data_IF_790176743761
#
_entry.id   IF_790176743761
#
_cell.length_a   1.000
_cell.length_b   1.000
_cell.length_c   1.000
_cell.angle_alpha   90.00
_cell.angle_beta   90.00
_cell.angle_gamma   90.00
#
_symmetry.space_group_name_H-M   'P 1'
#
loop_
_entity.id
_entity.type
_entity.pdbx_description
1 polymer ?
#
# COMPACT_ATOMS: atom_id res chain seq x y z
N UNK A 1 -33.50 67.75 45.31
CA UNK A 1 -33.40 66.85 46.47
C UNK A 1 -32.37 65.67 46.16
N UNK A 2 -31.30 65.28 47.01
CA UNK A 2 -30.70 63.81 46.64
C UNK A 2 -31.83 63.20 47.47
N UNK A 3 -31.54 61.53 47.06
CA UNK A 3 -30.53 61.08 46.93
C UNK A 3 -30.76 59.93 45.50
N UNK A 4 -29.96 58.54 45.11
CA UNK A 4 -29.20 58.18 45.35
C UNK A 4 -28.08 57.44 44.29
N UNK A 5 -27.72 56.36 44.70
CA UNK A 5 -26.89 55.09 43.86
C UNK A 5 -27.96 54.91 42.98
N UNK A 6 -27.14 54.44 41.80
CA UNK A 6 -26.45 53.26 41.61
C UNK A 6 -25.60 53.54 40.03
N UNK A 7 -24.42 52.40 40.58
CA UNK A 7 -23.38 52.15 39.13
C UNK A 7 -23.97 51.59 37.87
N UNK A 8 -23.48 52.16 37.12
CA UNK A 8 -24.00 51.22 35.34
C UNK A 8 -22.83 50.52 35.04
N UNK A 9 -22.76 48.88 34.79
CA UNK A 9 -21.49 48.63 34.57
C UNK A 9 -22.18 47.52 33.90
N UNK A 10 -21.21 46.93 32.17
CA UNK A 10 -21.95 45.88 31.26
C UNK A 10 -22.78 46.54 30.49
N UNK A 11 -22.80 45.80 29.32
CA UNK A 11 -21.84 45.33 28.37
C UNK A 11 -21.74 45.90 26.99
N UNK A 12 -20.17 45.63 26.66
CA UNK A 12 -19.32 45.74 25.53
C UNK A 12 -20.34 44.05 24.28
N UNK A 13 -21.24 44.81 23.47
CA UNK A 13 -21.60 43.93 22.45
C UNK A 13 -20.40 43.56 21.46
N UNK A 14 -19.87 42.50 22.12
CA UNK A 14 -18.94 41.62 20.65
C UNK A 14 -19.63 40.92 20.18
N UNK A 15 -19.83 41.77 18.54
CA UNK A 15 -20.53 40.88 17.36
C UNK A 15 -20.15 39.17 17.28
N UNK A 16 -19.97 38.22 18.04
CA UNK A 16 -19.59 37.30 17.41
C UNK A 16 -19.95 36.79 16.19
N UNK A 17 -19.34 36.80 15.43
CA UNK A 17 -20.13 36.07 14.16
C UNK A 17 -19.93 34.34 14.64
N UNK A 18 -21.58 33.45 13.79
CA UNK A 18 -21.43 32.69 14.92
C UNK A 18 -20.79 31.46 13.83
N UNK A 19 -19.94 30.75 14.11
CA UNK A 19 -19.09 29.70 13.97
C UNK A 19 -20.44 28.53 13.38
N UNK A 20 -20.34 28.45 12.11
CA UNK A 20 -21.71 27.15 12.17
C UNK A 20 -20.80 26.06 12.26
N UNK A 21 -21.22 25.42 13.32
CA UNK A 21 -20.78 24.22 14.22
C UNK A 21 -21.58 23.01 13.11
N UNK A 22 -20.44 22.65 12.48
CA UNK A 22 -20.69 21.47 11.04
C UNK A 22 -21.63 20.86 11.42
N UNK A 23 -22.89 20.51 10.72
CA UNK A 23 -23.81 19.55 12.03
C UNK A 23 -23.55 18.46 10.89
N UNK A 24 -23.07 17.63 11.55
CA UNK A 24 -22.99 16.07 11.17
C UNK A 24 -23.96 15.32 10.56
N UNK A 25 -24.99 15.82 10.52
CA UNK A 25 -26.25 15.48 10.36
C UNK A 25 -26.75 15.86 8.96
N UNK A 26 -26.39 17.25 8.37
CA UNK A 26 -26.84 17.25 7.56
C UNK A 26 -26.14 16.82 6.12
N UNK A 27 -25.02 16.34 6.04
CA UNK A 27 -24.52 15.42 4.75
C UNK A 27 -25.72 13.86 4.45
N UNK A 28 -26.18 13.68 5.29
CA UNK A 28 -27.31 12.30 5.71
C UNK A 28 -27.70 11.80 3.79
N UNK A 29 -28.51 13.20 2.94
CA UNK A 29 -28.24 13.37 1.75
C UNK A 29 -27.95 12.31 0.59
N UNK A 30 -27.86 11.57 0.22
CA UNK A 30 -26.74 10.81 -0.77
C UNK A 30 -25.66 10.67 -0.45
N UNK A 31 -24.51 10.30 -1.23
CA UNK A 31 -23.41 9.75 -1.12
C UNK A 31 -22.41 10.76 -1.84
N UNK A 32 -21.08 10.68 -0.19
CA UNK A 32 -20.07 11.44 -0.44
C UNK A 32 -18.84 11.33 -0.54
N UNK A 33 -17.25 11.14 -1.56
CA UNK A 33 -16.13 11.01 -1.20
C UNK A 33 -15.08 11.76 -0.51
N UNK A 34 -14.48 11.29 -0.32
CA UNK A 34 -13.00 12.13 0.58
C UNK A 34 -11.77 11.42 0.28
N UNK A 35 -10.84 12.20 -0.14
CA UNK A 35 -9.55 11.44 -0.64
C UNK A 35 -8.67 12.37 0.38
N UNK A 36 -7.42 11.37 1.16
CA UNK A 36 -6.53 12.18 2.04
C UNK A 36 -5.38 11.82 0.87
N UNK A 37 -4.10 12.38 0.61
CA UNK A 37 -2.96 12.51 0.06
C UNK A 37 -2.09 12.39 1.15
N UNK A 38 -1.00 11.09 0.97
CA UNK A 38 0.08 11.31 2.04
C UNK A 38 1.62 11.21 0.57
N UNK A 39 2.26 12.50 0.97
CA UNK A 39 3.31 12.57 -0.21
C UNK A 39 4.89 12.43 0.63
N UNK A 40 5.88 11.57 0.80
CA UNK A 40 7.19 11.47 1.63
C UNK A 40 8.60 11.55 0.69
N UNK A 41 9.42 12.20 0.79
CA UNK A 41 10.47 12.36 0.39
C UNK A 41 11.84 11.59 0.92
N UNK A 42 12.13 10.90 0.97
CA UNK A 42 13.73 10.28 1.79
C UNK A 42 14.57 10.67 0.82
N UNK A 43 15.82 11.12 1.36
CA UNK A 43 17.33 11.54 0.53
C UNK A 43 18.26 10.50 1.33
N UNK A 44 18.93 9.20 0.69
CA UNK A 44 19.88 8.27 1.05
C UNK A 44 21.22 8.63 0.82
N UNK A 45 21.49 9.40 1.09
CA UNK A 45 23.10 9.81 0.36
C UNK A 45 24.12 9.12 0.75
N UNK A 46 25.34 8.51 0.08
CA UNK A 46 25.93 7.49 -0.33
C UNK A 46 25.36 6.33 -0.77
N UNK A 47 23.95 6.03 -1.15
CA UNK A 47 23.60 4.79 -1.42
C UNK A 47 23.55 4.12 -2.99
N UNK A 48 24.22 4.73 -3.90
CA UNK A 48 24.19 4.58 -5.34
C UNK A 48 24.58 2.83 -5.71
N UNK A 49 25.51 2.52 -4.71
CA UNK A 49 25.59 0.83 -4.87
C UNK A 49 24.81 -0.25 -4.22
N UNK A 50 23.80 0.37 -3.58
CA UNK A 50 23.16 -0.24 -3.06
C UNK A 50 21.70 -0.38 -3.13
N UNK A 51 21.41 0.06 -4.61
CA UNK A 51 19.90 0.42 -5.41
C UNK A 51 19.25 -1.17 -4.99
N UNK A 52 19.40 -2.06 -5.34
CA UNK A 52 18.99 -3.49 -5.09
C UNK A 52 18.33 -4.11 -3.71
N UNK A 53 19.34 -3.16 -2.84
CA UNK A 53 18.37 -3.70 -1.24
C UNK A 53 17.69 -2.42 -1.12
N UNK A 54 17.54 -1.57 -1.44
CA UNK A 54 16.82 -0.21 -1.38
C UNK A 54 15.64 -0.63 -1.97
N UNK A 55 15.39 -1.40 -3.26
CA UNK A 55 14.67 -1.79 -3.96
C UNK A 55 13.97 -3.19 -3.05
N UNK A 56 14.21 -3.85 -2.44
CA UNK A 56 13.68 -5.20 -1.60
C UNK A 56 13.28 -4.79 -0.45
N UNK A 57 13.86 -3.73 0.13
CA UNK A 57 13.28 -2.82 1.31
C UNK A 57 11.98 -2.41 0.96
N UNK A 58 12.01 -1.35 -0.08
CA UNK A 58 10.70 -0.32 -0.61
C UNK A 58 9.14 -1.72 -1.05
N UNK A 59 10.20 -2.48 -1.89
CA UNK A 59 8.84 -3.79 -2.34
C UNK A 59 8.14 -4.32 -0.93
N UNK A 60 8.98 -4.86 -0.11
CA UNK A 60 8.81 -5.49 1.64
C UNK A 60 7.53 -4.78 2.26
N UNK A 61 8.13 -3.33 2.30
CA UNK A 61 7.27 -2.08 2.78
C UNK A 61 5.68 -2.02 2.29
N UNK A 62 5.64 -1.76 0.52
CA UNK A 62 4.54 -1.78 -0.19
C UNK A 62 3.58 -3.23 0.03
N UNK A 63 4.38 -4.41 -0.63
CA UNK A 63 3.86 -5.63 -0.17
C UNK A 63 3.14 -6.11 0.71
N UNK A 64 3.46 -5.72 1.66
CA UNK A 64 2.95 -6.31 3.00
C UNK A 64 1.60 -5.42 2.99
N UNK A 65 0.99 -4.41 2.43
CA UNK A 65 -0.41 -4.10 2.19
C UNK A 65 -1.06 -3.76 0.64
N UNK A 66 -0.36 -3.58 0.22
CA UNK A 66 -0.84 -3.48 -1.72
C UNK A 66 -0.16 -4.71 -2.20
N UNK A 67 -1.04 -5.69 -2.08
CA UNK A 67 -0.29 -7.15 -2.35
C UNK A 67 -0.36 -7.23 -4.15
N UNK A 68 -1.15 -6.64 -4.79
CA UNK A 68 -0.92 -6.30 -6.30
C UNK A 68 0.54 -5.30 -6.67
N UNK A 69 1.25 -5.00 -5.85
CA UNK A 69 2.20 -3.95 -6.28
C UNK A 69 2.96 -4.66 -7.61
N UNK A 70 3.10 -3.67 -8.41
CA UNK A 70 3.54 -3.94 -9.66
C UNK A 70 4.80 -2.84 -9.88
N UNK A 71 6.17 -3.96 -10.28
CA UNK A 71 7.71 -3.10 -10.33
C UNK A 71 7.90 -2.53 -11.58
N UNK A 72 8.14 -1.73 -11.88
CA UNK A 72 8.72 -1.06 -13.42
C UNK A 72 9.96 -0.44 -13.07
N UNK A 73 11.11 -0.76 -14.11
CA UNK A 73 12.30 -0.25 -14.21
C UNK A 73 12.13 0.41 -14.99
N UNK A 74 13.25 1.85 -14.70
CA UNK A 74 13.34 2.72 -15.32
C UNK A 74 14.73 2.87 -16.09
N UNK A 75 14.79 3.40 -16.83
CA UNK A 75 16.24 3.68 -17.66
C UNK A 75 16.71 5.13 -16.78
N UNK A 76 17.81 4.96 -15.91
CA UNK A 76 17.95 6.63 -15.61
C UNK A 76 18.42 7.14 -16.49
N UNK A 77 18.75 8.31 -16.39
CA UNK A 77 19.85 9.37 -17.35
C UNK A 77 21.54 9.01 -16.90
N UNK A 78 22.35 8.80 -17.81
CA UNK A 78 23.52 8.76 -17.57
C UNK A 78 24.49 9.82 -18.28
N UNK A 79 25.20 10.44 -17.48
CA UNK A 79 25.64 10.37 -15.89
C UNK A 79 24.14 10.85 -14.99
N UNK A 80 24.81 10.23 -13.90
CA UNK A 80 23.23 10.51 -13.13
C UNK A 80 23.51 11.90 -12.89
N UNK A 81 22.37 12.82 -12.62
CA UNK A 81 22.08 14.42 -12.52
C UNK A 81 22.88 14.54 -11.26
N UNK A 82 23.10 15.93 -10.94
CA UNK A 82 23.41 16.37 -9.61
C UNK A 82 22.41 16.78 -8.93
N UNK A 83 21.08 17.20 -9.24
CA UNK A 83 19.86 16.67 -8.24
C UNK A 83 18.98 15.68 -8.70
N UNK A 84 18.38 14.91 -8.01
CA UNK A 84 17.62 13.94 -8.09
C UNK A 84 16.07 14.62 -8.69
N UNK A 85 15.56 13.61 -9.48
CA UNK A 85 14.17 13.82 -9.41
C UNK A 85 13.38 13.61 -8.68
N UNK A 86 11.76 14.28 -9.17
CA UNK A 86 11.17 14.60 -8.50
C UNK A 86 9.31 13.76 -8.83
N UNK A 87 8.82 13.31 -8.28
CA UNK A 87 7.84 12.60 -8.94
C UNK A 87 6.39 14.04 -8.95
N UNK A 88 5.89 13.72 -9.93
CA UNK A 88 5.34 15.02 -10.17
C UNK A 88 3.49 14.24 -10.77
N UNK A 89 2.49 15.32 -10.28
CA UNK A 89 1.31 14.87 -9.77
C UNK A 89 0.47 15.33 -10.59
N UNK A 90 0.60 14.70 -11.79
CA UNK A 90 -0.71 15.02 -12.60
C UNK A 90 -1.93 14.44 -12.45
N UNK A 91 -3.52 14.93 -13.32
CA UNK A 91 -4.68 14.65 -13.26
C UNK A 91 -4.97 13.21 -14.01
N UNK A 92 -5.70 12.29 -13.88
CA UNK A 92 -5.98 11.21 -15.00
C UNK A 92 -7.36 11.88 -15.30
N UNK A 93 -7.24 11.43 -16.76
CA UNK A 93 -9.03 11.11 -17.22
C UNK A 93 -10.12 10.96 -16.64
N UNK A 94 -9.96 9.96 -16.04
CA UNK A 94 -11.49 9.37 -14.85
C UNK A 94 -11.58 10.90 -14.03
N UNK A 95 -10.33 11.59 -13.45
CA UNK A 95 -10.08 12.49 -12.70
C UNK A 95 -9.65 12.03 -11.19
N UNK A 96 -8.93 12.48 -10.47
CA UNK A 96 -8.15 12.04 -9.12
C UNK A 96 -6.72 12.24 -9.80
N UNK A 97 -5.67 12.47 -8.89
CA UNK A 97 -4.22 12.70 -9.08
C UNK A 97 -3.52 11.31 -9.80
N UNK A 98 -2.65 11.43 -10.87
CA UNK A 98 -1.86 10.68 -11.49
C UNK A 98 -0.21 11.06 -11.13
N UNK A 99 0.84 9.96 -9.97
CA UNK A 99 1.57 10.64 -9.90
C UNK A 99 2.66 9.94 -10.93
N UNK A 100 3.27 10.04 -11.76
CA UNK A 100 4.57 10.03 -12.59
C UNK A 100 6.06 10.11 -11.68
N UNK A 101 6.64 9.05 -12.45
CA UNK A 101 7.59 9.09 -12.30
C UNK A 101 8.72 9.04 -13.52
N UNK A 102 9.56 10.15 -13.63
CA UNK A 102 10.41 10.04 -14.66
C UNK A 102 11.88 10.14 -14.37
N UNK A 103 12.93 9.39 -15.18
CA UNK A 103 13.86 9.10 -14.59
C UNK A 103 14.42 8.53 -13.34
N UNK A 104 13.52 7.74 -13.18
CA UNK A 104 13.62 6.73 -12.20
C UNK A 104 14.08 5.76 -12.20
N UNK A 105 15.35 5.01 -11.48
CA UNK A 105 16.07 3.83 -11.47
C UNK A 105 14.74 3.06 -11.75
N UNK A 106 13.59 2.60 -10.56
CA UNK A 106 12.48 2.24 -10.34
C UNK A 106 11.21 2.56 -9.70
N UNK A 107 10.16 2.47 -10.57
CA UNK A 107 8.96 2.47 -10.14
C UNK A 107 8.08 1.59 -9.34
N UNK A 108 7.27 1.55 -8.21
CA UNK A 108 6.51 0.61 -7.93
C UNK A 108 4.83 0.76 -7.60
N UNK A 109 4.11 0.58 -7.86
CA UNK A 109 2.30 0.99 -7.93
C UNK A 109 1.74 -0.06 -7.14
N UNK A 110 0.89 0.44 -6.10
CA UNK A 110 0.08 -0.83 -5.40
C UNK A 110 -1.10 0.06 -5.18
N UNK A 111 -2.41 -1.17 -5.12
CA UNK A 111 -3.25 -1.01 -4.74
C UNK A 111 -4.00 -1.33 -3.39
N UNK A 112 -3.97 -1.23 -1.84
CA UNK A 112 -4.81 -1.84 -0.97
C UNK A 112 -6.51 -1.65 -1.11
N UNK A 113 -6.67 -2.87 -1.48
CA UNK A 113 -8.46 -3.01 -1.79
C UNK A 113 -8.89 -3.90 -0.64
N UNK A 114 -8.55 -4.13 0.42
CA UNK A 114 -8.70 -5.21 2.18
C UNK A 114 -9.95 -4.55 2.07
N UNK A 115 -10.08 -2.83 2.07
CA UNK A 115 -11.03 -1.85 2.96
C UNK A 115 -12.35 -2.04 1.82
N UNK A 116 -12.15 -2.37 0.57
CA UNK A 116 -12.93 -1.85 -0.65
C UNK A 116 -14.42 -2.32 -0.63
N UNK A 117 -14.99 -3.33 0.27
CA UNK A 117 -16.04 -3.89 0.25
C UNK A 117 -16.91 -2.54 1.35
N UNK A 118 -15.92 -1.61 2.24
CA UNK A 118 -16.56 -0.70 2.82
C UNK A 118 -16.53 0.27 2.46
N UNK A 119 -15.91 0.42 1.06
CA UNK A 119 -15.61 1.89 0.12
C UNK A 119 -14.89 2.61 0.57
N UNK A 120 -13.79 1.72 1.21
CA UNK A 120 -12.11 2.03 1.64
C UNK A 120 -11.50 2.03 0.13
N UNK A 121 -10.33 3.01 -0.46
CA UNK A 121 -9.07 2.28 -0.97
C UNK A 121 -7.43 2.82 -1.07
N UNK A 122 -6.72 2.38 -0.78
CA UNK A 122 -5.33 3.44 -1.13
C UNK A 122 -4.58 2.73 -1.70
N UNK A 123 -3.97 4.11 -2.44
CA UNK A 123 -3.11 3.16 -3.96
C UNK A 123 -2.18 4.04 -3.56
N UNK A 124 -0.98 3.26 -4.13
CA UNK A 124 -0.21 3.61 -3.41
C UNK A 124 1.44 4.03 -4.91
N UNK A 125 2.23 4.70 -4.29
CA UNK A 125 3.16 5.09 -5.86
C UNK A 125 4.48 5.05 -5.22
N UNK A 126 5.41 4.60 -5.45
CA UNK A 126 6.79 4.87 -5.34
C UNK A 126 7.70 4.82 -6.31
N UNK A 127 8.82 6.08 -6.30
CA UNK A 127 9.65 6.20 -6.91
C UNK A 127 11.06 6.13 -6.71
N UNK A 128 12.08 5.69 -7.06
CA UNK A 128 13.58 5.77 -6.84
C UNK A 128 14.48 6.44 -8.10
N UNK A 129 15.04 7.53 -7.38
CA UNK A 129 15.33 8.51 -8.15
C UNK A 129 17.02 8.41 -8.30
N UNK A 130 17.89 8.20 -8.93
CA UNK A 130 19.47 8.60 -9.15
C UNK A 130 19.71 9.74 -8.90
N UNK A 131 20.80 10.39 -8.06
CA UNK A 131 21.84 11.41 -8.22
C UNK A 131 23.19 11.33 -7.94
N UNK A 132 23.92 12.36 -8.18
CA UNK A 132 25.60 11.91 -8.08
C UNK A 132 25.80 11.47 -6.86
N UNK A 133 25.25 11.80 -5.97
CA UNK A 133 25.57 11.53 -4.52
C UNK A 133 24.46 10.71 -3.86
N UNK A 134 23.61 9.93 -4.41
CA UNK A 134 22.85 9.34 -3.92
C UNK A 134 21.46 8.22 -4.45
N UNK A 135 20.48 8.02 -4.02
CA UNK A 135 19.25 7.77 -4.16
C UNK A 135 18.33 8.58 -3.64
N UNK A 136 17.23 8.73 -4.06
CA UNK A 136 16.01 9.74 -3.37
C UNK A 136 14.38 8.99 -3.52
N UNK A 137 14.03 8.13 -2.43
CA UNK A 137 13.15 7.95 -2.84
C UNK A 137 11.63 8.84 -2.42
N UNK A 138 10.55 9.01 -3.33
CA UNK A 138 9.55 9.89 -3.63
C UNK A 138 8.52 8.23 -3.00
N UNK A 139 7.75 8.90 -2.41
CA UNK A 139 6.60 7.95 -1.91
C UNK A 139 5.16 8.62 -1.81
N UNK A 140 4.17 8.45 -2.89
CA UNK A 140 2.86 9.15 -2.53
C UNK A 140 1.93 8.17 -2.06
N UNK A 141 0.77 8.84 -1.63
CA UNK A 141 0.25 7.10 -1.46
C UNK A 141 -1.72 8.65 -1.54
N UNK A 142 -2.88 8.05 -1.92
CA UNK A 142 -4.13 8.74 -2.17
C UNK A 142 -4.93 7.55 -1.36
N UNK A 143 -5.35 7.95 0.21
CA UNK A 143 -6.59 7.21 0.64
C UNK A 143 -7.82 8.00 -0.12
N UNK A 144 -9.01 6.55 -0.35
CA UNK A 144 -10.12 7.34 -0.90
C UNK A 144 -11.26 6.71 0.54
N UNK A 145 -12.07 7.52 0.39
CA UNK A 145 -13.35 6.90 1.79
C UNK A 145 -14.89 7.54 1.02
N UNK A 146 -15.63 6.42 0.97
CA UNK A 146 -17.14 6.78 0.85
C UNK A 146 -17.74 7.19 1.95
N UNK A 147 -18.73 7.81 1.91
CA UNK A 147 -19.36 8.17 3.23
C UNK A 147 -21.01 8.56 2.56
N UNK A 148 -21.67 8.73 3.21
CA UNK A 148 -23.64 9.34 3.13
C UNK A 148 -24.60 7.95 3.43
N UNK A 149 -25.62 8.46 3.98
CA UNK A 149 -26.73 7.66 4.42
C UNK A 149 -27.30 6.87 3.09
N UNK A 150 -27.34 7.52 1.78
CA UNK A 150 -27.60 7.50 0.65
C UNK A 150 -26.74 6.69 -0.75
N UNK A 151 -25.93 6.21 0.00
CA UNK A 151 -24.58 5.35 -0.43
C UNK A 151 -25.18 4.07 -1.15
N UNK A 152 -24.95 3.77 -2.51
CA UNK A 152 -25.50 2.52 -2.97
C UNK A 152 -24.57 1.14 -2.68
N UNK A 153 -23.46 1.65 -1.70
CA UNK A 153 -23.01 -0.16 -1.19
C UNK A 153 -23.27 0.10 0.35
N UNK A 154 -24.42 -1.05 0.87
CA UNK A 154 -24.92 -0.73 2.06
C UNK A 154 -23.80 -0.98 3.31
N UNK A 155 -22.68 -1.27 2.95
CA UNK A 155 -21.66 -1.56 3.90
C UNK A 155 -21.00 -0.12 4.68
N UNK A 156 -21.08 0.40 3.75
CA UNK A 156 -20.55 2.26 3.99
C UNK A 156 -21.08 2.82 5.18
N UNK A 157 -22.89 2.87 5.55
CA UNK A 157 -23.25 3.51 6.54
C UNK A 157 -22.46 2.52 7.91
N UNK A 158 -22.51 1.59 8.01
CA UNK A 158 -21.96 0.61 8.99
C UNK A 158 -20.65 1.22 9.35
N UNK A 159 -19.87 1.05 8.13
CA UNK A 159 -18.47 1.63 8.12
C UNK A 159 -18.02 3.06 8.72
N UNK A 160 -19.25 3.59 8.26
CA UNK A 160 -18.89 4.90 8.72
C UNK A 160 -19.07 5.36 10.06
N UNK A 161 -20.14 4.50 10.88
CA UNK A 161 -20.35 4.32 11.98
C UNK A 161 -19.56 4.23 13.01
N UNK A 162 -18.75 2.46 12.55
CA UNK A 162 -17.74 2.61 12.88
C UNK A 162 -16.82 2.88 13.09
N UNK A 163 -16.54 3.84 11.74
CA UNK A 163 -15.53 4.99 12.10
C UNK A 163 -15.44 6.64 13.04
N UNK A 164 -16.93 6.60 12.82
CA UNK A 164 -17.07 8.02 14.00
C UNK A 164 -16.63 7.21 15.47
N UNK A 165 -17.40 5.81 15.90
CA UNK A 165 -17.13 5.50 17.16
C UNK A 165 -15.28 4.88 17.74
N UNK A 166 -14.97 4.28 16.28
CA UNK A 166 -13.39 4.11 16.34
C UNK A 166 -12.43 5.32 16.54
N UNK A 167 -12.73 6.17 16.20
CA UNK A 167 -12.11 7.41 15.90
C UNK A 167 -12.22 7.97 17.42
N UNK A 168 -13.38 7.95 17.99
CA UNK A 168 -13.73 8.87 19.56
C UNK A 168 -12.56 7.95 20.32
N UNK A 169 -12.31 6.35 20.07
CA UNK A 169 -11.26 5.27 20.53
C UNK A 169 -9.86 5.84 20.23
N UNK A 170 -9.99 6.43 19.49
CA UNK A 170 -8.01 6.58 18.92
C UNK A 170 -7.96 5.55 17.77
N UNK A 171 -8.71 4.80 17.05
CA UNK A 171 -8.72 3.50 15.96
C UNK A 171 -8.41 4.05 14.65
N UNK A 172 -9.15 4.89 14.82
CA UNK A 172 -8.99 5.83 13.16
C UNK A 172 -9.53 5.06 12.11
N UNK A 173 -9.20 5.34 10.98
CA UNK A 173 -9.67 5.02 9.74
C UNK A 173 -8.75 3.94 8.89
N UNK A 174 -8.87 3.70 7.84
CA UNK A 174 -7.41 2.72 7.02
C UNK A 174 -6.66 3.45 6.99
N UNK A 175 -6.15 4.70 6.38
CA UNK A 175 -5.41 5.60 6.31
C UNK A 175 -3.84 5.47 6.91
N UNK A 176 -4.45 5.23 8.56
CA UNK A 176 -3.37 4.78 9.67
C UNK A 176 -2.52 3.46 9.14
N UNK A 177 -3.08 2.63 7.84
CA UNK A 177 -1.74 1.68 7.14
C UNK A 177 -0.92 2.42 6.55
N UNK A 178 -1.06 3.65 6.07
CA UNK A 178 0.27 4.85 5.18
C UNK A 178 1.43 4.40 6.19
N UNK A 179 0.70 4.91 7.70
CA UNK A 179 2.09 4.85 8.87
C UNK A 179 2.81 4.61 9.10
N UNK A 180 2.09 3.03 9.02
CA UNK A 180 2.60 1.43 9.16
C UNK A 180 3.57 1.07 7.92
N UNK A 181 3.33 1.72 6.89
CA UNK A 181 4.35 0.93 5.93
C UNK A 181 5.88 2.19 5.93
N UNK A 182 4.87 3.47 6.15
CA UNK A 182 6.49 4.39 6.05
C UNK A 182 7.04 4.09 7.15
N UNK A 183 6.51 3.67 8.43
CA UNK A 183 7.33 2.93 9.56
C UNK A 183 8.05 1.19 9.58
N UNK A 184 7.06 0.69 8.50
CA UNK A 184 8.35 -0.73 7.52
C UNK A 184 9.25 0.01 6.76
N UNK A 185 9.61 0.88 6.26
CA UNK A 185 10.34 1.32 5.10
C UNK A 185 11.44 1.72 5.88
N UNK A 186 11.00 2.74 7.23
CA UNK A 186 12.28 3.32 7.94
C UNK A 186 12.98 2.25 8.29
N UNK A 187 12.19 1.11 9.10
CA UNK A 187 12.76 0.39 10.26
C UNK A 187 13.75 -0.64 9.00
N UNK A 188 13.20 -1.07 7.92
CA UNK A 188 13.97 -1.96 6.72
C UNK A 188 15.08 -0.95 6.42
N UNK A 189 15.27 0.48 6.21
CA UNK A 189 16.44 0.71 6.04
C UNK A 189 17.49 0.78 7.26
N UNK A 190 16.58 1.45 8.34
CA UNK A 190 17.72 1.10 9.56
C UNK A 190 18.53 -0.12 9.94
N UNK A 191 17.30 -1.03 9.68
CA UNK A 191 18.42 -2.96 9.94
C UNK A 191 19.35 -2.91 9.09
N UNK A 192 19.05 -2.31 8.04
CA UNK A 192 20.36 -2.54 6.25
C UNK A 192 21.51 -1.71 6.52
N UNK A 193 21.59 -1.14 7.81
CA UNK A 193 22.54 0.28 8.05
C UNK A 193 22.66 1.50 7.32
N UNK A 194 21.06 1.20 6.39
CA UNK A 194 20.78 2.98 5.45
C UNK A 194 20.58 3.92 6.11
N UNK A 195 21.46 4.92 6.35
CA UNK A 195 21.19 6.42 6.63
C UNK A 195 20.16 7.00 5.44
N UNK A 196 19.40 7.85 6.08
CA UNK A 196 18.31 8.34 5.28
C UNK A 196 17.89 9.92 6.02
N UNK A 197 17.53 10.86 5.43
CA UNK A 197 17.10 12.14 5.58
C UNK A 197 15.58 12.31 5.23
N UNK A 198 14.65 12.26 6.18
CA UNK A 198 13.15 12.84 5.68
C UNK A 198 13.23 14.32 5.26
N UNK A 199 13.27 14.40 4.12
CA UNK A 199 13.30 15.99 3.28
C UNK A 199 12.21 16.87 2.66
N UNK A 200 10.81 15.83 2.46
CA UNK A 200 9.93 16.19 2.59
C UNK A 200 8.92 15.53 3.06
N UNK A 201 7.71 16.11 3.90
CA UNK A 201 6.64 15.36 3.84
C UNK A 201 5.24 16.50 4.08
N UNK A 202 4.21 15.32 3.26
CA UNK A 202 3.07 16.48 3.50
C UNK A 202 1.88 15.40 3.96
N UNK A 203 1.04 15.41 4.97
CA UNK A 203 1.02 16.50 5.75
C UNK A 203 1.97 16.43 6.66
N UNK A 204 2.61 17.70 6.95
CA UNK A 204 3.90 18.25 7.57
C UNK A 204 3.94 17.18 9.14
N UNK A 205 2.93 17.30 9.49
CA UNK A 205 2.75 16.54 11.03
C UNK A 205 2.47 15.06 11.17
N UNK A 206 2.66 14.36 10.30
CA UNK A 206 2.32 12.67 9.88
C UNK A 206 2.85 11.98 10.75
N UNK A 207 2.55 11.64 12.01
CA UNK A 207 2.67 10.24 12.68
C UNK A 207 4.34 10.73 13.88
N UNK A 208 4.48 12.09 13.91
CA UNK A 208 5.40 12.71 14.61
C UNK A 208 6.82 12.47 14.31
N UNK A 209 6.51 12.01 12.79
CA UNK A 209 8.22 12.13 11.59
C UNK A 209 8.54 14.19 11.45
N UNK A 210 9.48 13.75 11.92
CA UNK A 210 10.65 15.39 12.04
C UNK A 210 11.09 15.27 10.09
N UNK A 211 10.53 16.32 9.67
CA UNK A 211 11.32 16.79 8.01
C UNK A 211 12.27 17.29 8.63
N UNK A 212 13.63 17.23 8.04
CA UNK A 212 14.91 17.68 7.70
C UNK A 212 15.19 18.22 6.25
N UNK A 213 16.07 19.46 6.98
CA UNK A 213 16.31 20.27 5.43
C UNK A 213 17.03 19.80 4.22
N UNK A 214 16.60 20.05 2.85
CA UNK A 214 17.06 19.22 1.81
C UNK A 214 18.62 19.55 1.44
N UNK A 215 19.61 19.21 1.63
CA UNK A 215 21.26 19.51 2.05
C UNK A 215 21.63 19.50 0.39
N UNK A 216 20.65 19.14 -0.53
CA UNK A 216 21.22 19.30 -2.09
C UNK A 216 20.67 20.73 -2.55
N UNK A 217 21.86 21.10 -3.46
CA UNK A 217 21.31 22.39 -3.92
C UNK A 217 20.61 22.11 -4.83
N UNK A 218 19.59 22.80 -4.50
CA UNK A 218 18.39 22.92 -5.91
C UNK A 218 18.83 23.70 -7.17
N UNK A 219 18.97 23.33 -8.13
CA UNK A 219 19.48 23.79 -9.61
C UNK A 219 18.66 24.93 -9.99
N UNK A 220 19.45 26.32 -9.27
CA UNK A 220 18.26 27.68 -9.98
C UNK A 220 17.85 27.16 -11.23
N UNK A 221 16.52 27.80 -11.68
CA UNK A 221 15.80 27.22 -12.67
C UNK A 221 15.88 28.32 -13.50
N UNK A 222 17.41 27.66 -14.50
CA UNK A 222 17.78 27.94 -15.81
C UNK A 222 16.32 27.65 -16.52
N UNK A 223 15.73 29.27 -16.65
CA UNK A 223 14.85 29.49 -17.59
C UNK A 223 15.16 29.52 -19.33
N UNK A 224 14.95 28.17 -19.65
CA UNK A 224 14.59 27.62 -21.05
C UNK A 224 14.58 28.38 -22.28
N UNK A 225 15.85 29.33 -22.17
CA UNK A 225 15.67 30.22 -23.77
C UNK A 225 16.14 29.62 -24.33
N UNK A 226 14.65 29.04 -25.48
CA UNK A 226 14.40 28.45 -26.59
C UNK A 226 15.01 29.04 -27.70
N UNK A 227 16.57 28.47 -27.87
CA UNK A 227 17.66 28.70 -28.82
C UNK A 227 16.99 28.23 -30.02
N UNK A 228 16.19 29.16 -30.69
CA UNK A 228 16.04 28.76 -32.29
C UNK A 228 16.94 28.20 -33.06
N UNK A 229 17.11 26.93 -33.27
CA UNK A 229 18.12 26.43 -34.21
C UNK A 229 17.59 26.36 -35.45
N UNK A 230 17.72 28.17 -36.05
CA UNK A 230 17.63 28.36 -37.60
C UNK A 230 18.29 27.10 -38.93
N UNK A 231 17.08 26.88 -39.15
CA UNK A 231 17.92 25.70 -40.31
C UNK A 231 18.05 26.46 -41.75
N UNK A 232 19.06 26.62 -41.78
CA UNK A 232 19.68 27.42 -43.55
C UNK A 232 19.64 25.78 -44.28
N UNK A 233 18.58 26.12 -45.43
CA UNK A 233 18.70 25.12 -46.80
C UNK A 233 19.78 25.69 -48.00
N UNK A 234 19.69 24.27 -48.61
CA UNK A 234 21.00 24.60 -50.10
C UNK A 234 21.98 23.96 -49.80
N UNK A 235 22.59 22.91 -50.99
CA UNK A 235 21.92 22.31 -51.83
C UNK A 235 23.29 20.83 -52.30
N UNK A 236 22.87 19.99 -53.31
CA UNK A 236 23.06 18.36 -53.78
C UNK A 236 24.09 18.62 -54.52
N UNK A 237 24.80 17.54 -54.21
CA UNK A 237 25.36 16.43 -55.17
C UNK A 237 25.82 14.88 -54.84
N UNK A 238 24.75 14.08 -56.17
CA UNK A 238 25.40 12.88 -56.17
C UNK A 238 26.25 12.57 -57.42
N UNK A 239 26.27 11.46 -58.17
CA UNK A 239 26.58 10.44 -58.11
C UNK A 239 28.01 9.79 -57.99
N UNK A 240 28.46 8.43 -57.07
CA UNK A 240 28.95 7.26 -58.20
C UNK A 240 28.38 6.25 -57.51
N UNK A 241 28.94 4.94 -57.99
CA UNK A 241 28.53 3.65 -57.69
C UNK A 241 30.10 2.71 -57.30
N UNK A 242 29.99 1.54 -56.84
CA UNK A 242 30.22 0.23 -56.93
C UNK A 242 30.05 -0.33 -55.96
N UNK A 243 30.12 -1.70 -56.65
CA UNK A 243 29.72 -3.15 -55.92
C UNK A 243 30.44 -3.91 -55.06
N UNK A 244 30.22 -5.18 -54.58
CA UNK A 244 29.60 -5.72 -52.99
C UNK A 244 31.44 -6.02 -52.60
N UNK A 245 31.73 -5.83 -51.39
CA UNK A 245 32.65 -6.59 -50.71
C UNK A 245 31.96 -7.67 -49.20
N UNK A 246 31.74 -8.45 -49.51
CA UNK A 246 32.21 -9.59 -48.32
C UNK A 246 32.34 -9.24 -46.59
N UNK A 247 31.50 -9.34 -45.97
CA UNK A 247 30.97 -9.28 -44.95
C UNK A 247 31.56 -10.95 -44.15
N UNK A 248 32.98 -10.72 -43.72
CA UNK A 248 33.56 -12.03 -42.76
C UNK A 248 33.06 -12.30 -41.73
N UNK A 249 31.94 -12.77 -41.96
CA UNK A 249 31.16 -13.59 -40.38
C UNK A 249 32.05 -14.01 -39.63
N UNK A 250 32.44 -13.78 -38.25
CA UNK A 250 33.51 -14.40 -37.32
C UNK A 250 32.43 -15.42 -36.90
N UNK A 251 32.44 -16.33 -36.82
CA UNK A 251 31.93 -17.63 -36.39
C UNK A 251 32.16 -17.44 -34.96
N UNK A 252 31.02 -17.83 -34.14
CA UNK A 252 31.95 -18.42 -32.66
C UNK A 252 31.93 -19.79 -32.34
N UNK A 253 33.20 -19.79 -31.74
CA UNK A 253 33.66 -20.83 -31.50
C UNK A 253 32.96 -22.12 -30.88
N UNK A 254 33.29 -23.30 -31.53
CA UNK A 254 32.29 -24.16 -30.54
C UNK A 254 32.87 -24.60 -29.16
N UNK A 255 31.36 -24.64 -28.05
CA UNK A 255 32.15 -24.96 -26.97
C UNK A 255 32.72 -26.62 -26.84
N UNK A 256 34.00 -26.91 -26.22
CA UNK A 256 34.16 -28.24 -25.63
C UNK A 256 33.30 -28.93 -25.56
N UNK A 257 33.22 -30.40 -26.14
CA UNK A 257 31.86 -30.99 -25.72
C UNK A 257 31.72 -31.72 -24.55
N UNK A 258 33.20 -31.66 -23.84
CA UNK A 258 32.93 -32.06 -22.14
C UNK A 258 32.15 -30.70 -21.14
N UNK A 259 32.19 -29.86 -21.78
CA UNK A 259 31.48 -28.94 -21.03
C UNK A 259 30.20 -29.03 -21.62
N UNK A 260 29.27 -29.56 -22.19
CA UNK A 260 27.97 -29.68 -22.86
C UNK A 260 27.23 -30.76 -21.88
N UNK A 261 28.37 -31.88 -21.96
CA UNK A 261 27.78 -33.15 -21.26
C UNK A 261 27.93 -32.55 -19.86
N UNK A 262 28.73 -32.12 -19.23
CA UNK A 262 28.59 -31.50 -17.89
C UNK A 262 27.43 -30.61 -17.57
N UNK A 263 26.61 -29.92 -18.71
CA UNK A 263 25.52 -28.73 -17.94
C UNK A 263 24.46 -29.63 -18.29
N UNK A 264 24.84 -30.67 -19.07
CA UNK A 264 23.25 -31.76 -19.28
C UNK A 264 23.30 -32.93 -18.21
N UNK A 265 24.42 -33.27 -17.34
CA UNK A 265 24.53 -33.76 -16.39
C UNK A 265 23.72 -32.94 -15.11
N UNK A 266 24.57 -32.08 -14.97
CA UNK A 266 23.68 -30.99 -14.12
C UNK A 266 22.38 -30.43 -13.92
N UNK A 267 21.61 -30.58 -14.53
CA UNK A 267 20.00 -30.71 -15.46
C UNK A 267 19.38 -31.61 -14.80
N UNK A 268 19.81 -32.44 -15.49
CA UNK A 268 19.57 -34.06 -15.24
C UNK A 268 19.36 -34.74 -13.49
N UNK A 269 20.76 -34.21 -12.41
CA UNK A 269 20.72 -34.41 -11.46
C UNK A 269 19.51 -33.45 -10.74
N UNK A 270 18.86 -32.10 -11.48
CA UNK A 270 18.41 -31.44 -10.71
C UNK A 270 17.00 -31.73 -10.90
N UNK A 271 16.68 -32.07 -11.91
CA UNK A 271 15.60 -33.21 -12.23
C UNK A 271 15.22 -34.25 -11.77
N UNK A 272 16.31 -35.34 -11.02
CA UNK A 272 15.82 -36.37 -9.90
C UNK A 272 15.76 -35.84 -8.71
N UNK A 273 16.60 -34.64 -8.70
CA UNK A 273 16.11 -33.91 -7.16
C UNK A 273 15.01 -33.79 -6.86
N UNK A 274 14.00 -32.62 -7.54
CA UNK A 274 12.68 -32.15 -7.47
C UNK A 274 11.92 -33.38 -7.80
N UNK A 275 12.47 -34.17 -8.48
CA UNK A 275 11.43 -35.76 -8.37
C UNK A 275 11.50 -36.25 -7.23
N UNK A 276 12.57 -36.21 -6.29
CA UNK A 276 12.62 -36.93 -5.25
C UNK A 276 12.20 -36.02 -4.34
N UNK A 277 11.95 -34.70 -4.57
CA UNK A 277 11.19 -34.09 -3.29
C UNK A 277 9.99 -33.92 -3.59
N UNK A 278 9.13 -34.32 -4.60
CA UNK A 278 7.71 -34.40 -5.02
C UNK A 278 7.43 -35.08 -4.81
N UNK A 279 7.90 -36.47 -4.81
CA UNK A 279 7.49 -37.60 -3.64
C UNK A 279 7.36 -37.71 -2.29
N UNK A 280 8.14 -36.58 -1.61
CA UNK A 280 7.81 -36.64 -0.27
C UNK A 280 6.62 -35.79 0.32
N UNK A 281 6.00 -35.22 -0.67
CA UNK A 281 4.96 -34.00 -0.07
C UNK A 281 3.78 -35.12 0.23
N UNK A 282 3.07 -35.75 1.97
CA UNK A 282 1.85 -35.91 1.57
C UNK A 282 0.73 -35.43 1.11
N UNK A 283 -0.84 -36.27 0.54
CA UNK A 283 -1.92 -35.45 -0.28
C UNK A 283 -2.34 -34.88 0.18
N UNK A 284 -2.22 -33.27 0.01
CA UNK A 284 -2.71 -32.09 0.42
C UNK A 284 -4.08 -31.24 0.18
N UNK A 285 -4.90 -31.21 0.64
CA UNK A 285 -5.83 -30.57 0.36
C UNK A 285 -5.80 -28.83 -0.48
N UNK A 286 -6.85 -28.91 -1.55
CA UNK A 286 -6.56 -27.73 -2.14
C UNK A 286 -5.62 -26.54 -2.14
N UNK A 287 -4.33 -26.29 -2.27
CA UNK A 287 -3.60 -24.63 -2.05
C UNK A 287 -4.47 -23.75 -2.04
N UNK A 288 -5.65 -23.45 -2.28
CA UNK A 288 -6.53 -21.92 -2.15
C UNK A 288 -7.59 -22.14 -0.63
N UNK A 289 -7.28 -23.82 -0.16
CA UNK A 289 -8.19 -23.69 1.23
C UNK A 289 -6.86 -23.12 2.42
N UNK A 290 -5.70 -23.39 1.71
CA UNK A 290 -4.50 -23.52 2.82
C UNK A 290 -3.89 -21.94 2.85
N UNK A 291 -4.44 -21.13 1.99
CA UNK A 291 -4.01 -19.88 1.81
C UNK A 291 -5.33 -19.02 2.37
N UNK A 292 -6.59 -19.72 2.30
CA UNK A 292 -7.85 -18.94 2.89
C UNK A 292 -7.07 -19.49 4.30
N UNK A 293 -7.40 -20.31 4.99
CA UNK A 293 -6.98 -20.30 6.14
C UNK A 293 -5.52 -19.46 6.86
N UNK A 294 -4.60 -19.87 6.04
CA UNK A 294 -3.55 -18.43 5.90
C UNK A 294 -4.05 -17.00 6.14
N UNK A 295 -4.82 -16.33 5.47
CA UNK A 295 -5.01 -15.36 5.68
C UNK A 295 -6.01 -14.83 7.26
N UNK A 296 -7.53 -15.64 7.47
CA UNK A 296 -8.38 -15.88 8.02
C UNK A 296 -7.57 -15.84 9.63
N UNK A 297 -6.42 -16.39 9.86
CA UNK A 297 -5.57 -16.42 11.29
C UNK A 297 -4.88 -15.49 11.26
N UNK A 298 -4.11 -14.59 10.04
CA UNK A 298 -4.07 -13.10 10.20
C UNK A 298 -4.96 -12.26 10.79
N UNK A 299 -6.36 -12.06 10.33
CA UNK A 299 -7.15 -11.43 10.57
C UNK A 299 -7.88 -11.03 12.03
N UNK A 300 -7.44 -12.41 11.91
CA UNK A 300 -8.45 -12.63 13.41
C UNK A 300 -7.09 -12.24 14.61
N UNK A 301 -5.97 -12.52 13.92
CA UNK A 301 -4.90 -11.98 14.86
C UNK A 301 -4.39 -10.25 14.33
N UNK A 302 -5.09 -9.99 13.92
CA UNK A 302 -5.03 -8.25 13.82
C UNK A 302 -6.16 -7.87 14.40
N UNK A 303 -6.91 -8.68 15.00
CA UNK A 303 -8.28 -7.84 15.81
C UNK A 303 -7.84 -8.40 17.23
N UNK A 304 -6.76 -8.77 17.23
CA UNK A 304 -6.54 -9.22 18.77
C UNK A 304 -6.80 -10.52 18.83
N UNK A 305 -7.82 -11.45 18.25
CA UNK A 305 -8.65 -12.89 18.52
C UNK A 305 -6.97 -13.92 18.27
N UNK A 306 -7.07 -14.57 18.90
CA UNK A 306 -6.13 -16.23 19.00
C UNK A 306 -6.89 -16.85 17.98
N UNK A 307 -7.10 -17.44 17.08
CA UNK A 307 -7.41 -18.53 16.13
C UNK A 307 -7.79 -19.78 16.32
N UNK A 308 -7.21 -19.96 17.68
CA UNK A 308 -7.53 -21.46 18.26
C UNK A 308 -7.88 -21.41 19.75
N UNK A 309 -8.39 -19.99 20.12
CA UNK A 309 -8.99 -19.89 21.36
C UNK A 309 -10.59 -20.25 20.94
N UNK A 310 -10.79 -21.59 21.51
CA UNK A 310 -12.35 -22.31 21.55
C UNK A 310 -13.55 -20.64 22.22
N UNK A 311 -12.70 -20.12 23.30
CA UNK A 311 -13.83 -19.10 24.39
C UNK A 311 -14.02 -18.44 23.77
N UNK A 312 -13.13 -17.51 23.01
CA UNK A 312 -13.10 -16.28 21.92
C UNK A 312 -14.23 -16.60 20.94
N UNK A 313 -14.05 -17.48 20.53
CA UNK A 313 -14.93 -17.92 19.23
C UNK A 313 -16.68 -18.33 19.66
N UNK A 314 -16.37 -19.11 21.00
CA UNK A 314 -17.72 -19.31 21.63
C UNK A 314 -18.73 -17.49 22.18
N UNK A 315 -17.90 -16.48 22.48
CA UNK A 315 -17.81 -15.02 22.58
C UNK A 315 -18.27 -14.80 21.64
N UNK A 316 -17.68 -14.71 19.93
CA UNK A 316 -18.00 -14.30 18.80
C UNK A 316 -19.49 -14.45 18.64
N UNK A 317 -19.73 -16.49 18.79
CA UNK A 317 -21.09 -16.47 18.51
C UNK A 317 -22.40 -15.84 19.51
N UNK A 318 -21.93 -15.96 20.72
CA UNK A 318 -22.65 -15.10 21.73
C UNK A 318 -23.36 -13.47 21.30
N UNK A 319 -21.86 -12.77 20.83
CA UNK A 319 -22.21 -11.17 20.55
C UNK A 319 -22.90 -11.23 18.97
N UNK A 320 -22.66 -12.34 18.61
CA UNK A 320 -23.10 -12.25 17.42
C UNK A 320 -22.29 -11.53 15.64
N UNK A 321 -21.15 -11.98 16.20
CA UNK A 321 -20.16 -11.37 15.73
C UNK A 321 -19.47 -12.49 14.06
N UNK A 322 -20.67 -12.33 13.14
CA UNK A 322 -20.43 -13.21 11.98
C UNK A 322 -19.48 -13.12 11.21
N UNK A 323 -18.24 -12.23 11.43
CA UNK A 323 -17.00 -11.82 10.53
C UNK A 323 -16.08 -12.66 11.26
N UNK A 324 -16.05 -13.04 13.01
CA UNK A 324 -15.59 -13.19 13.38
C UNK A 324 -15.44 -14.70 13.06
N UNK A 325 -16.69 -14.77 13.57
CA UNK A 325 -17.24 -16.61 13.19
C UNK A 325 -16.83 -17.27 11.96
N UNK A 326 -16.69 -16.83 10.86
CA UNK A 326 -16.56 -17.08 9.42
C UNK A 326 -14.74 -17.20 9.55
N UNK A 327 -14.41 -16.06 10.22
CA UNK A 327 -12.70 -16.29 10.22
C UNK A 327 -12.47 -17.32 11.15
N UNK A 328 -12.81 -18.04 12.03
CA UNK A 328 -12.32 -18.93 12.85
C UNK A 328 -12.69 -20.20 12.21
N UNK A 329 -14.07 -20.49 11.71
CA UNK A 329 -14.69 -21.39 11.00
C UNK A 329 -13.25 -21.72 9.84
N UNK A 330 -13.22 -20.69 9.05
CA UNK A 330 -12.08 -20.76 8.00
C UNK A 330 -10.59 -21.13 8.83
N UNK A 331 -10.14 -20.39 9.06
CA UNK A 331 -8.61 -21.01 9.98
C UNK A 331 -9.14 -21.71 10.11
N UNK A 332 -9.61 -23.20 10.58
CA UNK A 332 -9.57 -23.98 10.77
C UNK A 332 -8.71 -24.52 12.09
N UNK A 333 -8.72 -23.84 13.33
CA UNK A 333 -7.85 -23.87 15.07
C UNK A 333 -8.52 -24.14 15.49
N UNK A 334 -10.17 -24.62 15.79
CA UNK A 334 -10.89 -24.44 17.17
C UNK A 334 -11.83 -26.11 16.14
N UNK A 335 -12.64 -26.46 17.14
CA UNK A 335 -13.29 -27.46 17.16
C UNK A 335 -14.91 -27.33 17.13
N UNK A 336 -15.62 -27.03 16.14
CA UNK A 336 -17.14 -26.56 15.62
C UNK A 336 -17.56 -27.66 16.54
N UNK A 337 -17.39 -28.84 17.21
CA UNK A 337 -18.45 -29.54 17.72
C UNK A 337 -17.66 -29.57 19.37
N UNK A 338 -17.05 -28.72 20.00
CA UNK A 338 -16.45 -29.24 21.35
C UNK A 338 -17.27 -27.88 22.25
N UNK A 339 -17.93 -29.14 22.97
CA UNK A 339 -19.04 -28.73 24.22
C UNK A 339 -19.83 -29.95 24.66
N UNK A 340 -20.48 -29.42 26.25
CA UNK A 340 -21.41 -30.89 26.59
C UNK A 340 -22.84 -30.56 25.71
N UNK A 341 -23.94 -31.45 25.42
CA UNK A 341 -24.78 -31.63 24.59
C UNK A 341 -26.15 -30.04 25.39
N UNK A 342 -26.15 -29.53 24.62
CA UNK A 342 -26.97 -28.28 24.71
C UNK A 342 -25.93 -27.05 24.47
N UNK A 343 -25.21 -27.27 24.89
CA UNK A 343 -23.52 -25.92 25.13
C UNK A 343 -22.62 -26.04 23.75
N UNK A 344 -22.91 -26.44 23.06
CA UNK A 344 -22.31 -27.04 21.67
C UNK A 344 -22.48 -25.75 20.95
N UNK A 345 -21.39 -25.14 20.13
CA UNK A 345 -21.39 -24.16 19.33
C UNK A 345 -22.64 -23.58 18.55
N UNK A 346 -23.82 -24.46 18.09
CA UNK A 346 -24.27 -24.51 16.97
C UNK A 346 -25.41 -24.66 18.32
N UNK A 347 -25.57 -25.22 19.34
CA UNK A 347 -27.21 -25.25 20.35
C UNK A 347 -26.94 -23.74 20.31
N UNK A 348 -25.64 -23.23 20.89
CA UNK A 348 -25.61 -21.37 21.56
C UNK A 348 -25.87 -20.53 20.44
N UNK A 349 -25.78 -20.56 18.91
CA UNK A 349 -26.18 -20.11 17.86
C UNK A 349 -27.44 -20.14 17.87
N UNK A 350 -28.27 -21.29 17.93
CA UNK A 350 -29.76 -21.56 17.92
C UNK A 350 -30.35 -21.07 18.68
N UNK A 351 -30.08 -21.56 20.53
CA UNK A 351 -30.61 -20.49 21.51
C UNK A 351 -30.55 -18.88 21.39
N UNK A 352 -29.66 -18.30 20.74
CA UNK A 352 -29.44 -16.73 20.60
C UNK A 352 -30.37 -16.65 19.27
N UNK A 353 -30.96 -17.45 18.30
CA UNK A 353 -31.93 -16.85 16.98
C UNK A 353 -30.79 -16.68 16.15
N UNK A 354 -29.72 -16.42 15.70
CA UNK A 354 -28.42 -16.33 15.23
C UNK A 354 -28.53 -17.24 14.19
N UNK A 355 -29.54 -17.26 13.02
CA UNK A 355 -30.00 -17.82 11.83
C UNK A 355 -29.13 -18.23 10.60
N UNK A 356 -28.02 -16.67 10.69
CA UNK A 356 -26.71 -16.45 9.69
C UNK A 356 -25.48 -17.59 10.01
N UNK A 357 -25.10 -17.39 11.86
CA UNK A 357 -24.23 -17.93 12.51
C UNK A 357 -24.33 -19.78 12.24
N UNK A 358 -25.79 -20.06 12.45
CA UNK A 358 -26.38 -21.45 12.04
C UNK A 358 -25.84 -21.86 10.95
N UNK A 359 -26.22 -20.95 10.08
CA UNK A 359 -26.12 -21.28 8.53
C UNK A 359 -24.47 -21.59 8.46
N UNK A 360 -23.97 -20.59 9.01
CA UNK A 360 -22.19 -20.52 8.85
C UNK A 360 -21.67 -21.84 9.33
N UNK A 361 -22.28 -22.16 10.58
CA UNK A 361 -21.71 -23.63 11.70
C UNK A 361 -21.83 -25.15 10.43
N UNK A 362 -22.95 -25.01 10.21
CA UNK A 362 -23.55 -26.20 9.33
C UNK A 362 -22.37 -26.34 8.27
N UNK A 363 -22.40 -25.01 7.17
CA UNK A 363 -21.57 -25.33 6.30
C UNK A 363 -19.88 -25.69 6.45
N UNK A 364 -19.77 -25.40 7.66
CA UNK A 364 -18.07 -25.43 8.56
C UNK A 364 -18.39 -26.87 8.85
N UNK A 365 -19.57 -27.91 8.95
CA UNK A 365 -19.50 -29.49 9.50
C UNK A 365 -19.88 -29.65 11.30
N UNK A 366 -20.53 -28.43 11.73
CA UNK A 366 -21.01 -28.36 12.89
C UNK A 366 -21.93 -29.30 12.90
N UNK A 367 -22.68 -30.34 13.65
CA UNK A 367 -23.60 -31.19 13.97
C UNK A 367 -24.11 -30.94 15.14
#
# INVERSE_FOLDING_TARGET
MKPLCCLLALATVIAGKPVLAQNPIAELGGSTYREKAVYAVYDLPGTTRQADAIEGIVLDALRTYARNAQVRYGIPPSPYPDYPSQMTIGQRLSGGPKPDCAGELLSIEGLDTSMAKYGEKIYHRVCLFPYSGGLRINYFALYGQQSGAGNANPNVLAAMLGRAIGGAMGLGDSSATINKLLARLENGLQTAGIGFKLVQLHPKDLAGRTVVEDDIPRPATRAVASAQVQATTTEPAQPAQASPAQTTAMMPAPVPPAMAQLQAALLQQREMARQQMAAQLPPQGQPERRLAAAAARKELTAMGLQYFSQEQFLAAIRRGDVLAVDLFITGAGIDLNAGAPGATPLAIAESNGRQDIVALLKTGGAR
#
